data_IF_961018897761
#
_entry.id   IF_961018897761
#
_cell.length_a   1.000
_cell.length_b   1.000
_cell.length_c   1.000
_cell.angle_alpha   90.00
_cell.angle_beta   90.00
_cell.angle_gamma   90.00
#
_symmetry.space_group_name_H-M   'P 1'
#
loop_
_entity.id
_entity.type
_entity.pdbx_description
1 polymer ?
#
# COMPACT_ATOMS: atom_id res chain seq x y z
N UNK A 1 -5.98 13.20 16.57
CA UNK A 1 -6.70 12.62 15.82
C UNK A 1 -7.18 11.45 16.63
N UNK A 2 -8.59 11.32 16.47
CA UNK A 2 -9.40 10.13 17.27
C UNK A 2 -8.44 8.58 17.03
N UNK A 3 -8.92 7.68 17.84
CA UNK A 3 -8.21 5.95 18.17
C UNK A 3 -8.33 5.26 16.90
N UNK A 4 -9.72 5.59 16.51
CA UNK A 4 -9.68 5.10 15.46
C UNK A 4 -8.90 5.19 13.99
N UNK A 5 -8.83 6.27 13.52
CA UNK A 5 -8.36 7.06 12.17
C UNK A 5 -6.77 6.63 12.90
N UNK A 6 -6.22 6.66 13.97
CA UNK A 6 -5.04 6.38 14.53
C UNK A 6 -4.23 4.70 14.06
N UNK A 7 -5.77 4.11 14.63
CA UNK A 7 -5.17 2.73 14.05
C UNK A 7 -5.74 2.33 12.57
N UNK A 8 -6.60 3.58 11.49
CA UNK A 8 -6.83 2.94 10.29
C UNK A 8 -5.33 3.45 9.38
N UNK A 9 -4.68 4.59 10.38
CA UNK A 9 -3.19 5.06 9.18
C UNK A 9 -2.19 4.08 9.94
N UNK A 10 -2.23 3.44 10.72
CA UNK A 10 -1.39 2.22 11.32
C UNK A 10 -1.31 1.38 10.45
N UNK A 11 -2.78 0.66 10.16
CA UNK A 11 -2.91 -0.55 9.27
C UNK A 11 -2.44 0.19 8.13
N UNK A 12 -2.61 1.18 7.64
CA UNK A 12 -1.93 1.89 6.15
C UNK A 12 -1.16 1.19 6.10
N UNK A 13 0.20 1.98 7.12
CA UNK A 13 1.65 2.25 7.41
C UNK A 13 2.07 0.54 7.35
N UNK A 14 1.67 -0.32 7.88
CA UNK A 14 2.25 -1.60 8.31
C UNK A 14 1.74 -2.25 6.77
N UNK A 15 0.25 -2.48 6.03
CA UNK A 15 0.10 -3.07 4.86
C UNK A 15 0.95 -2.23 3.68
N UNK A 16 1.32 -0.79 3.56
CA UNK A 16 2.06 -0.56 2.87
C UNK A 16 3.60 -1.02 2.58
N UNK A 17 4.41 -1.20 3.61
CA UNK A 17 5.46 -1.59 3.83
C UNK A 17 5.38 -2.70 3.82
N UNK A 18 4.27 -3.70 3.89
CA UNK A 18 4.50 -5.20 3.72
C UNK A 18 4.55 -5.51 2.08
N UNK A 19 3.27 -4.51 1.22
CA UNK A 19 3.41 -4.27 0.14
C UNK A 19 4.75 -3.84 -0.75
N UNK A 20 5.06 -3.39 -0.16
CA UNK A 20 6.30 -2.89 -0.71
C UNK A 20 7.42 -3.52 -0.43
N UNK A 21 7.68 -4.21 0.14
CA UNK A 21 8.92 -5.35 0.93
C UNK A 21 8.44 -7.06 -0.42
N UNK A 22 7.24 -7.19 -0.05
CA UNK A 22 6.68 -8.20 -0.93
C UNK A 22 7.26 -7.93 -2.33
N UNK A 23 6.71 -6.52 -3.13
CA UNK A 23 7.10 -6.27 -4.73
C UNK A 23 8.76 -6.24 -4.79
N UNK A 24 9.01 -5.84 -4.04
CA UNK A 24 10.68 -5.76 -4.03
C UNK A 24 11.31 -7.09 -3.90
N UNK A 25 10.81 -8.21 -3.52
CA UNK A 25 11.42 -9.51 -3.80
C UNK A 25 10.82 -10.06 -4.82
N UNK A 26 9.12 -9.95 -5.26
CA UNK A 26 8.88 -10.44 -6.27
C UNK A 26 9.82 -10.02 -7.54
N UNK A 27 9.89 -8.47 -7.57
CA UNK A 27 11.23 -8.08 -8.79
C UNK A 27 12.58 -8.70 -8.49
N UNK A 28 12.81 -9.31 -7.24
CA UNK A 28 13.84 -9.89 -7.66
C UNK A 28 13.75 -11.51 -7.65
N UNK A 29 12.89 -11.89 -8.47
CA UNK A 29 12.18 -13.40 -8.63
C UNK A 29 12.62 -14.17 -7.27
N UNK A 30 12.19 -13.64 -6.33
CA UNK A 30 11.75 -14.76 -4.79
C UNK A 30 10.84 -14.52 -4.15
N UNK A 31 10.10 -15.91 -5.16
CA UNK A 31 8.70 -16.39 -4.46
C UNK A 31 9.00 -17.38 -3.20
N UNK A 32 7.87 -17.20 -2.78
CA UNK A 32 8.12 -18.07 -1.22
C UNK A 32 6.78 -17.58 -0.72
N UNK A 33 5.90 -18.23 1.04
CA UNK A 33 4.81 -18.25 0.98
C UNK A 33 4.48 -16.66 1.50
N UNK A 34 5.50 -16.08 1.78
CA UNK A 34 5.48 -14.62 2.27
C UNK A 34 4.89 -13.70 1.16
N UNK A 35 5.98 -13.76 -0.48
CA UNK A 35 5.44 -12.86 -1.17
C UNK A 35 4.04 -13.59 -1.91
N UNK A 36 3.93 -14.72 -1.71
CA UNK A 36 2.67 -15.31 -2.65
C UNK A 36 1.59 -14.90 -2.26
N UNK A 37 1.36 -14.61 -0.85
CA UNK A 37 0.48 -14.08 -0.24
C UNK A 37 -0.90 -13.05 -0.79
N UNK A 38 -1.48 -13.19 -1.08
CA UNK A 38 -2.31 -12.16 -1.70
C UNK A 38 -1.92 -11.65 -3.10
N UNK A 39 -0.89 -12.42 -3.37
CA UNK A 39 -0.35 -11.82 -4.93
C UNK A 39 -1.66 -12.16 -5.90
N UNK A 40 -2.11 -11.82 -6.75
CA UNK A 40 -2.56 -12.00 -7.88
C UNK A 40 -1.93 -11.60 -9.15
N UNK A 41 -1.79 -12.97 -10.17
CA UNK A 41 -1.66 -12.43 -11.55
C UNK A 41 -2.64 -11.26 -11.99
N UNK A 42 -1.78 -9.94 -12.13
CA UNK A 42 -2.75 -8.76 -12.55
C UNK A 42 -2.34 -8.62 -14.38
N UNK A 43 -3.24 -8.83 -15.06
CA UNK A 43 -2.55 -8.85 -16.58
C UNK A 43 -3.46 -7.39 -16.90
N UNK A 44 -3.68 -6.50 -16.17
CA UNK A 44 -3.92 -4.74 -16.62
C UNK A 44 -2.30 -4.10 -16.32
N UNK A 45 -1.71 -4.54 -15.57
CA UNK A 45 -0.45 -3.67 -15.45
C UNK A 45 0.62 -4.75 -15.99
N UNK A 46 0.49 -6.20 -16.74
CA UNK A 46 1.46 -6.91 -17.17
C UNK A 46 2.07 -5.96 -18.35
N UNK A 47 3.59 -5.55 -18.34
CA UNK A 47 4.65 -6.72 -17.50
C UNK A 47 4.82 -6.30 -15.95
N UNK A 48 4.70 -4.95 -16.11
CA UNK A 48 5.31 -3.73 -15.48
C UNK A 48 4.29 -3.55 -13.54
N UNK A 49 4.01 -5.08 -13.16
CA UNK A 49 3.29 -4.60 -11.78
C UNK A 49 3.60 -5.15 -10.99
N UNK A 50 4.93 -5.63 -10.80
CA UNK A 50 6.02 -5.34 -9.05
C UNK A 50 6.23 -3.95 -9.07
N UNK A 51 6.32 -3.06 -10.23
CA UNK A 51 6.54 -1.52 -9.67
C UNK A 51 5.34 -0.49 -9.88
N UNK A 52 4.45 -0.97 -10.11
CA UNK A 52 2.90 -0.07 -10.49
C UNK A 52 2.57 0.70 -9.19
N UNK A 53 2.72 -0.10 -8.30
CA UNK A 53 2.57 -0.56 -6.75
C UNK A 53 3.37 0.32 -5.61
N UNK A 54 4.84 0.91 -6.14
CA UNK A 54 5.71 1.00 -5.37
C UNK A 54 5.56 2.89 -4.96
N UNK A 55 5.21 3.47 -5.82
CA UNK A 55 4.81 5.01 -5.58
C UNK A 55 3.55 4.87 -4.44
N UNK A 56 2.61 4.23 -4.95
CA UNK A 56 1.81 4.17 -3.96
C UNK A 56 2.03 3.77 -2.08
N UNK A 57 2.66 2.92 -2.49
CA UNK A 57 3.00 1.94 -1.08
C UNK A 57 3.92 3.04 -0.51
N UNK A 58 4.96 4.11 -1.62
CA UNK A 58 5.96 5.22 -1.13
C UNK A 58 5.19 6.02 0.14
N UNK A 59 3.88 6.87 -0.80
CA UNK A 59 2.75 7.68 -0.75
C UNK A 59 2.27 7.01 0.89
N UNK A 60 1.54 5.63 0.84
CA UNK A 60 1.25 5.28 2.02
C UNK A 60 2.06 4.93 2.98
N UNK A 61 2.90 4.40 2.91
CA UNK A 61 4.72 4.70 4.40
C UNK A 61 4.43 6.08 4.56
N UNK A 62 5.31 7.19 3.96
CA UNK A 62 5.68 8.25 4.26
C UNK A 62 4.88 9.07 4.51
N UNK A 63 3.27 8.81 4.50
CA UNK A 63 2.09 9.93 4.66
C UNK A 63 1.09 9.58 5.50
N UNK A 64 1.54 7.81 5.84
CA UNK A 64 0.76 8.03 7.03
C UNK A 64 1.60 7.53 8.53
N UNK A 65 3.28 7.70 8.41
CA UNK A 65 4.18 8.33 8.93
C UNK A 65 3.92 9.73 9.41
N UNK A 66 4.03 10.68 8.48
CA UNK A 66 3.83 12.03 8.73
C UNK A 66 2.49 12.22 9.76
N UNK A 67 1.23 11.57 9.22
CA UNK A 67 -0.01 11.77 9.92
C UNK A 67 -0.07 11.30 11.40
N UNK A 68 0.59 10.34 11.96
CA UNK A 68 0.72 9.54 13.05
C UNK A 68 1.83 10.00 13.69
N UNK A 69 2.68 10.81 13.47
CA UNK A 69 3.83 11.68 14.09
C UNK A 69 2.79 12.85 14.14
N UNK A 70 2.44 13.82 13.66
CA UNK A 70 1.87 15.00 13.28
C UNK A 70 0.16 15.13 14.64
N UNK A 71 -0.18 14.16 14.46
CA UNK A 71 -1.99 13.15 15.15
C UNK A 71 -2.47 14.43 14.42
N UNK A 72 -2.55 14.59 13.01
CA UNK A 72 -3.11 15.33 12.44
C UNK A 72 -3.38 14.47 10.81
N UNK A 73 -4.49 14.44 10.71
CA UNK A 73 -4.73 14.07 8.97
C UNK A 73 -4.85 15.10 8.17
N UNK A 74 -5.42 15.91 8.46
CA UNK A 74 -5.12 17.51 7.53
C UNK A 74 -5.36 16.71 5.36
N UNK A 75 -4.88 16.99 4.22
CA UNK A 75 -5.23 17.14 3.09
C UNK A 75 -4.43 15.86 2.99
N UNK A 76 -3.15 15.63 3.55
CA UNK A 76 -2.12 14.27 3.15
C UNK A 76 -3.20 13.46 3.76
N UNK A 77 -3.93 12.77 4.52
CA UNK A 77 -4.41 12.50 5.30
C UNK A 77 -5.89 11.83 4.72
N UNK A 78 -6.35 13.31 3.88
CA UNK A 78 -7.63 12.44 2.86
C UNK A 78 -7.32 12.32 1.78
N UNK A 79 -6.18 12.19 1.07
CA UNK A 79 -5.31 11.98 0.05
C UNK A 79 -5.16 10.36 0.45
N UNK A 80 -4.53 9.79 0.97
CA UNK A 80 -4.37 8.40 1.34
C UNK A 80 -5.23 7.86 1.83
N UNK A 81 -6.60 8.49 2.56
CA UNK A 81 -7.54 7.26 2.59
C UNK A 81 -8.51 7.57 0.92
N UNK A 82 -8.47 8.37 0.28
CA UNK A 82 -9.11 8.31 -0.95
C UNK A 82 -8.68 7.29 -1.91
N UNK A 83 -7.00 6.89 -2.35
CA UNK A 83 -6.38 6.21 -2.42
C UNK A 83 -6.75 4.67 -1.98
N UNK A 84 -6.75 4.21 -1.20
CA UNK A 84 -7.04 3.01 -0.53
C UNK A 84 -8.19 1.97 -0.98
N UNK A 85 -9.74 3.07 -1.35
CA UNK A 85 -10.94 2.69 -2.43
C UNK A 85 -10.07 2.25 -3.50
N UNK A 86 -9.36 2.64 -4.15
CA UNK A 86 -8.83 2.84 -5.66
C UNK A 86 -7.78 1.63 -5.72
N UNK A 87 -6.96 1.36 -4.72
CA UNK A 87 -6.06 0.23 -5.07
C UNK A 87 -7.19 -1.29 -4.50
N UNK A 88 -8.34 -0.88 -3.87
CA UNK A 88 -9.51 -1.87 -3.28
C UNK A 88 -10.00 -2.52 -4.83
N UNK A 89 -10.22 -1.59 -5.96
CA UNK A 89 -11.31 -1.65 -7.05
C UNK A 89 -10.06 -2.26 -8.49
N UNK A 90 -8.47 -1.54 -8.10
CA UNK A 90 -7.37 -2.31 -9.03
C UNK A 90 -7.17 -3.93 -8.61
N UNK A 91 -7.54 -4.27 -7.35
CA UNK A 91 -7.00 -5.32 -6.93
C UNK A 91 -8.16 -6.55 -7.42
N UNK A 92 -8.78 -5.92 -7.92
CA UNK A 92 -10.33 -6.68 -8.28
C UNK A 92 -10.17 -7.28 -9.97
N UNK A 93 -9.18 -6.40 -10.40
CA UNK A 93 -9.39 -6.06 -11.79
C UNK A 93 -8.43 -7.07 -12.50
N UNK A 94 -8.74 -7.86 -13.66
CA UNK A 94 -8.18 -9.57 -14.15
C UNK A 94 -6.50 -8.57 -14.46
#
# INVERSE_FOLDING_TARGET
MNQLLRYLFTIIFILSCYHLLRDILQTLDIHNAFTNILHRPHIWCSPYCDYVTYPLDLIGILGSYVILKRNNVGLLGFIILIIQPLWLVAALLP
#
